data_IF_590927752201
#
_entry.id   IF_590927752201
#
_cell.length_a   1.000
_cell.length_b   1.000
_cell.length_c   1.000
_cell.angle_alpha   90.00
_cell.angle_beta   90.00
_cell.angle_gamma   90.00
#
_symmetry.space_group_name_H-M   'P 1'
#
loop_
_entity.id
_entity.type
_entity.pdbx_description
1 polymer ?
#
# COMPACT_ATOMS: atom_id res chain seq x y z
N UNK A 1 4.75 9.24 22.98
CA UNK A 1 3.98 8.25 23.87
C UNK A 1 5.02 7.89 25.03
N UNK A 2 4.61 7.85 26.15
CA UNK A 2 5.24 7.55 27.17
C UNK A 2 5.34 5.92 27.55
N UNK A 3 6.59 5.37 28.22
CA UNK A 3 6.62 3.46 28.28
C UNK A 3 4.86 3.07 28.66
N UNK A 4 4.46 3.76 29.56
CA UNK A 4 3.14 2.94 30.15
C UNK A 4 2.31 3.12 29.34
N UNK A 5 1.85 4.08 28.52
CA UNK A 5 0.81 4.06 27.24
C UNK A 5 1.49 2.97 25.91
N UNK A 6 2.72 2.40 25.70
CA UNK A 6 3.14 1.41 24.50
C UNK A 6 3.18 0.26 25.08
N UNK A 7 3.26 0.00 27.14
CA UNK A 7 3.14 -1.09 27.72
C UNK A 7 1.33 -1.83 27.28
N UNK A 8 0.55 -0.53 27.35
CA UNK A 8 -1.01 -0.65 26.73
C UNK A 8 -1.27 -1.69 26.01
N UNK A 9 -0.66 -1.49 25.19
CA UNK A 9 -0.74 -2.14 23.85
C UNK A 9 0.07 -3.86 23.52
N UNK A 10 0.53 -4.00 25.13
CA UNK A 10 0.92 -5.40 24.78
C UNK A 10 0.37 -6.73 24.05
N UNK A 11 -1.22 -6.48 24.98
CA UNK A 11 -2.13 -7.46 24.07
C UNK A 11 -2.46 -7.27 22.97
N UNK A 12 -2.68 -6.22 22.29
CA UNK A 12 -3.14 -5.73 20.75
C UNK A 12 -1.67 -6.69 19.90
N UNK A 13 -0.58 -5.98 20.19
CA UNK A 13 0.95 -6.61 19.84
C UNK A 13 1.07 -7.98 19.82
N UNK A 14 1.00 -8.76 21.05
CA UNK A 14 0.26 -10.35 20.74
C UNK A 14 -0.34 -10.66 19.88
N UNK A 15 -1.24 -10.08 19.85
CA UNK A 15 -2.43 -10.68 19.35
C UNK A 15 -2.22 -10.35 17.75
N UNK A 16 -1.72 -9.23 16.98
CA UNK A 16 -1.41 -8.75 15.61
C UNK A 16 -0.38 -9.96 15.53
N UNK A 17 1.04 -10.19 16.20
CA UNK A 17 1.64 -11.30 15.81
C UNK A 17 1.19 -12.80 16.10
N UNK A 18 0.20 -12.80 16.32
CA UNK A 18 -0.28 -14.39 15.95
C UNK A 18 -1.07 -14.32 14.53
N UNK A 19 -1.51 -13.37 14.52
CA UNK A 19 -2.53 -12.86 13.18
C UNK A 19 -1.25 -12.53 11.86
N UNK A 20 -0.30 -12.30 11.94
CA UNK A 20 1.18 -12.28 11.01
C UNK A 20 0.85 -13.31 10.47
N UNK A 21 1.00 -14.62 11.01
CA UNK A 21 1.02 -15.96 10.17
C UNK A 21 0.30 -16.23 9.26
N UNK A 22 -0.62 -15.92 9.10
CA UNK A 22 -2.32 -16.14 8.43
C UNK A 22 -2.11 -14.95 7.23
N UNK A 23 -1.01 -14.24 7.16
CA UNK A 23 -0.92 -13.13 6.06
C UNK A 23 -0.33 -13.74 4.56
N UNK A 24 -1.07 -13.75 3.41
CA UNK A 24 -0.60 -14.58 2.46
C UNK A 24 0.89 -13.90 1.89
N UNK A 25 1.59 -14.63 1.47
CA UNK A 25 2.87 -14.38 1.29
C UNK A 25 2.85 -13.79 -0.34
N UNK A 26 3.79 -13.12 -1.11
CA UNK A 26 3.57 -13.15 -2.38
C UNK A 26 3.81 -14.27 -3.19
N UNK A 27 4.58 -14.97 -2.51
CA UNK A 27 4.66 -16.22 -3.60
C UNK A 27 3.30 -17.33 -3.53
N UNK A 28 2.13 -17.07 -2.72
CA UNK A 28 1.10 -17.81 -3.09
C UNK A 28 0.01 -16.83 -4.14
N UNK A 29 0.25 -15.71 -3.91
CA UNK A 29 -0.53 -14.58 -5.29
C UNK A 29 -0.16 -14.99 -6.50
N UNK A 30 1.78 -15.11 -7.03
CA UNK A 30 1.87 -15.86 -8.15
C UNK A 30 1.59 -17.31 -8.26
N UNK A 31 1.59 -17.83 -7.64
CA UNK A 31 1.18 -19.54 -7.40
C UNK A 31 -0.37 -19.15 -7.80
N UNK A 32 -1.16 -18.69 -7.25
CA UNK A 32 -2.70 -18.28 -7.59
C UNK A 32 -2.59 -17.79 -9.09
N UNK A 33 -1.66 -16.95 -9.55
CA UNK A 33 -1.71 -16.36 -11.04
C UNK A 33 -1.46 -17.33 -11.78
N UNK A 34 -1.06 -18.13 -11.68
CA UNK A 34 -0.97 -19.31 -12.54
C UNK A 34 -2.56 -20.35 -12.84
N UNK A 35 -3.10 -19.97 -11.52
CA UNK A 35 -4.44 -21.21 -11.94
C UNK A 35 -5.12 -21.01 -13.08
N UNK A 36 -5.75 -21.74 -13.48
CA UNK A 36 -6.61 -22.16 -14.59
C UNK A 36 -8.06 -21.13 -14.63
N UNK A 37 -8.44 -21.13 -13.98
CA UNK A 37 -9.62 -20.48 -13.26
C UNK A 37 -9.98 -19.67 -11.72
N UNK A 38 -10.61 -19.04 -11.66
CA UNK A 38 -11.38 -17.95 -10.47
C UNK A 38 -11.03 -18.83 -9.31
N UNK A 39 -11.63 -20.13 -9.45
CA UNK A 39 -12.55 -21.04 -8.88
C UNK A 39 -11.33 -21.48 -8.11
N UNK A 40 -9.92 -22.14 -8.77
CA UNK A 40 -8.52 -22.93 -8.36
C UNK A 40 -7.65 -21.57 -7.44
N UNK A 41 -7.76 -20.68 -8.07
CA UNK A 41 -6.95 -19.72 -7.87
C UNK A 41 -7.63 -18.89 -6.62
N UNK A 42 -8.43 -18.98 -6.40
CA UNK A 42 -9.25 -18.29 -4.91
C UNK A 42 -9.21 -19.38 -3.87
N UNK A 43 -9.28 -20.79 -4.29
CA UNK A 43 -8.71 -21.93 -3.21
C UNK A 43 -7.52 -22.06 -2.62
N UNK A 44 -5.85 -21.55 -3.93
CA UNK A 44 -4.89 -21.23 -3.11
C UNK A 44 -5.14 -19.76 -2.32
N UNK A 45 -5.67 -19.05 -2.39
CA UNK A 45 -5.82 -17.96 -1.54
C UNK A 45 -6.39 -17.91 -0.18
N UNK A 46 -7.55 -18.84 -0.77
CA UNK A 46 -8.22 -18.76 1.13
C UNK A 46 -7.37 -19.94 1.55
N UNK A 47 -6.93 -20.87 1.13
CA UNK A 47 -6.63 -22.17 1.75
C UNK A 47 -5.20 -21.68 2.12
N UNK A 48 -4.50 -19.94 2.06
CA UNK A 48 -3.28 -19.71 3.10
C UNK A 48 -3.31 -18.90 3.32
N UNK A 49 -4.51 -17.65 3.73
CA UNK A 49 -5.17 -16.94 4.48
C UNK A 49 -6.05 -17.09 5.61
N UNK A 50 -6.53 -15.72 6.09
CA UNK A 50 -7.34 -16.12 7.36
C UNK A 50 -8.57 -15.02 6.74
N UNK A 51 -9.90 -15.35 6.68
CA UNK A 51 -11.20 -14.85 5.96
C UNK A 51 -12.17 -15.24 7.30
N UNK A 52 -12.76 -13.87 7.59
CA UNK A 52 -14.11 -14.20 8.10
C UNK A 52 -15.12 -14.82 7.57
N UNK A 53 -15.52 -14.79 6.56
CA UNK A 53 -16.41 -15.89 5.80
C UNK A 53 -15.91 -16.43 5.27
N UNK A 54 -16.85 -17.68 5.25
CA UNK A 54 -16.76 -18.94 3.97
C UNK A 54 -17.08 -18.14 2.82
N UNK A 55 -16.08 -18.52 1.41
CA UNK A 55 -15.91 -17.85 0.42
C UNK A 55 -16.87 -18.86 -0.67
N UNK A 56 -17.74 -17.86 -0.96
CA UNK A 56 -18.71 -18.64 -2.54
C UNK A 56 -17.84 -19.04 -3.59
N UNK A 57 -18.38 -19.47 -4.48
CA UNK A 57 -18.23 -19.87 -5.57
C UNK A 57 -18.78 -18.45 -6.49
N UNK A 58 -17.58 -18.05 -7.28
CA UNK A 58 -17.81 -16.31 -8.08
C UNK A 58 -17.83 -16.17 -9.11
N UNK A 59 -19.17 -16.10 -9.93
CA UNK A 59 -19.44 -16.58 -10.92
C UNK A 59 -19.16 -15.39 -11.89
N UNK A 60 -19.00 -14.07 -11.02
CA UNK A 60 -18.19 -12.38 -11.87
C UNK A 60 -17.56 -11.92 -10.59
N UNK A 61 -16.95 -10.90 -11.60
CA UNK A 61 -16.20 -9.74 -10.49
C UNK A 61 -16.70 -8.75 -9.39
N UNK A 62 -17.63 -9.06 -9.46
CA UNK A 62 -18.81 -7.83 -8.71
C UNK A 62 -19.17 -8.35 -7.51
N UNK A 63 -19.60 -10.01 -7.59
CA UNK A 63 -19.45 -10.97 -6.59
C UNK A 63 -18.38 -10.96 -5.27
N UNK A 64 -16.98 -11.00 -6.28
CA UNK A 64 -15.95 -10.70 -5.56
C UNK A 64 -15.57 -9.44 -4.81
N UNK A 65 -15.96 -8.50 -5.55
CA UNK A 65 -15.92 -7.02 -4.95
C UNK A 65 -16.99 -7.31 -3.72
N UNK A 66 -18.34 -7.17 -3.72
CA UNK A 66 -18.64 -7.64 -2.38
C UNK A 66 -18.56 -8.33 -1.26
N UNK A 67 -17.97 -9.65 -1.37
CA UNK A 67 -17.42 -10.11 -0.57
C UNK A 67 -16.37 -9.77 -0.17
N UNK A 68 -15.51 -9.32 -0.78
CA UNK A 68 -14.25 -8.53 -0.27
C UNK A 68 -14.42 -7.16 0.30
N UNK A 69 -15.74 -6.40 0.27
CA UNK A 69 -15.83 -5.57 1.02
C UNK A 69 -16.68 -5.41 2.61
N UNK A 70 -17.26 -6.88 2.46
CA UNK A 70 -17.72 -7.42 3.18
C UNK A 70 -16.50 -7.82 4.72
N UNK A 71 -15.66 -8.88 3.74
CA UNK A 71 -14.09 -9.35 4.56
C UNK A 71 -13.80 -7.83 5.03
N UNK A 72 -13.26 -6.93 4.43
CA UNK A 72 -13.24 -5.54 4.86
C UNK A 72 -13.63 -4.69 6.04
N UNK A 73 -15.04 -5.09 6.23
CA UNK A 73 -15.62 -4.22 7.17
C UNK A 73 -15.46 -5.07 8.67
N UNK A 74 -15.56 -6.64 8.33
CA UNK A 74 -15.29 -7.54 9.17
C UNK A 74 -14.12 -7.16 9.92
N UNK A 75 -12.98 -7.28 9.38
CA UNK A 75 -11.76 -6.87 9.36
C UNK A 75 -11.69 -6.14 10.15
N UNK A 76 -12.03 -4.78 9.98
CA UNK A 76 -11.86 -3.36 10.50
C UNK A 76 -12.99 -3.18 11.85
N UNK A 77 -14.04 -3.82 11.84
CA UNK A 77 -14.75 -4.24 12.81
C UNK A 77 -13.79 -4.73 14.31
N UNK A 78 -12.86 -5.81 13.66
CA UNK A 78 -12.19 -6.95 14.46
C UNK A 78 -10.74 -5.97 15.27
N UNK A 79 -10.11 -5.08 14.49
CA UNK A 79 -9.55 -4.25 15.17
C UNK A 79 -9.81 -3.06 16.08
N UNK A 80 -11.05 -2.54 16.00
CA UNK A 80 -11.19 -1.31 16.93
C UNK A 80 -11.07 -1.53 18.31
N UNK A 81 -11.02 -2.51 19.04
CA UNK A 81 -10.33 -3.11 20.27
C UNK A 81 -8.83 -2.85 20.94
N UNK A 82 -8.19 -3.38 19.47
CA UNK A 82 -6.70 -3.06 19.50
C UNK A 82 -6.52 -1.60 19.51
N UNK A 83 -6.95 -0.57 18.58
CA UNK A 83 -6.21 0.69 18.85
C UNK A 83 -7.05 1.28 20.33
N UNK A 84 -5.79 2.09 21.27
CA UNK A 84 -6.46 2.35 22.12
C UNK A 84 -6.61 4.07 21.76
N UNK A 85 -5.74 4.38 20.70
CA UNK A 85 -5.59 5.85 19.94
C UNK A 85 -7.20 6.22 18.83
N UNK A 86 -7.78 6.54 19.25
CA UNK A 86 -9.39 6.34 18.14
C UNK A 86 -8.68 7.23 16.66
N UNK A 87 -7.81 8.38 16.52
CA UNK A 87 -7.40 8.73 16.00
C UNK A 87 -6.49 7.70 14.44
N UNK A 88 -5.18 7.03 14.76
CA UNK A 88 -4.85 5.67 14.76
C UNK A 88 -6.01 4.84 13.89
N UNK A 89 -6.74 4.48 14.69
CA UNK A 89 -8.20 3.67 14.11
C UNK A 89 -8.67 4.65 12.82
N UNK A 90 -8.66 5.54 12.99
CA UNK A 90 -9.78 6.52 11.96
C UNK A 90 -8.31 6.65 10.37
N UNK A 91 -7.36 6.53 10.54
CA UNK A 91 -6.33 6.41 9.67
C UNK A 91 -6.27 5.38 8.78
N UNK A 92 -6.65 3.89 9.54
CA UNK A 92 -6.50 2.49 8.69
C UNK A 92 -8.22 2.47 7.94
N UNK A 93 -9.21 3.36 8.86
CA UNK A 93 -10.18 3.28 9.00
C UNK A 93 -11.09 3.40 7.65
N UNK A 94 -11.01 4.92 8.09
CA UNK A 94 -11.75 6.33 6.79
C UNK A 94 -10.55 7.00 6.36
N UNK A 95 -9.28 6.94 6.61
CA UNK A 95 -8.58 8.26 5.65
C UNK A 95 -7.69 7.30 4.37
N UNK A 96 -8.50 7.83 3.13
CA UNK A 96 -8.10 7.39 1.91
C UNK A 96 -6.77 8.35 1.37
N UNK A 97 -6.41 9.58 1.79
CA UNK A 97 -6.06 10.74 1.73
C UNK A 97 -4.38 10.64 2.48
N UNK A 98 -3.48 10.48 2.06
CA UNK A 98 -2.01 10.75 3.12
C UNK A 98 -2.11 12.65 3.58
N UNK A 99 -2.33 13.50 3.35
CA UNK A 99 -2.81 14.38 4.07
C UNK A 99 -3.32 14.92 5.20
N UNK A 100 -5.25 13.86 5.09
CA UNK A 100 -5.91 13.88 6.27
C UNK A 100 -5.06 12.54 7.15
N UNK A 101 -4.66 11.58 6.62
CA UNK A 101 -3.15 10.59 7.78
C UNK A 101 -2.42 11.52 8.69
N UNK A 102 -1.75 12.43 7.94
CA UNK A 102 -0.91 13.65 8.05
C UNK A 102 -1.62 14.59 9.51
N UNK A 103 -2.45 14.79 9.31
CA UNK A 103 -3.24 15.80 10.03
C UNK A 103 -3.80 14.84 11.61
N UNK A 104 -3.99 13.79 11.31
CA UNK A 104 -4.16 12.70 12.94
C UNK A 104 -3.16 12.30 13.23
N UNK A 105 -1.41 12.62 12.93
CA UNK A 105 -0.48 11.89 13.42
C UNK A 105 0.43 12.93 13.77
N UNK A 106 0.54 14.06 13.08
CA UNK A 106 1.59 15.22 13.20
C UNK A 106 2.13 16.08 14.57
N UNK A 107 1.09 16.08 15.59
CA UNK A 107 1.57 16.33 16.74
C UNK A 107 1.82 15.24 17.44
N UNK A 108 1.46 14.23 16.90
CA UNK A 108 1.69 12.57 18.02
C UNK A 108 3.40 12.47 17.93
N UNK A 109 3.57 11.54 19.33
CA UNK A 109 4.72 11.31 19.45
C UNK A 109 4.88 9.64 18.75
N UNK A 110 4.75 9.48 17.38
CA UNK A 110 4.64 8.11 16.86
C UNK A 110 5.85 8.81 15.38
N UNK A 111 6.76 8.62 15.64
CA UNK A 111 8.09 9.28 14.43
C UNK A 111 7.48 8.06 13.31
N UNK A 112 7.58 6.73 14.03
CA UNK A 112 7.24 5.53 12.77
C UNK A 112 6.19 6.23 12.12
N UNK A 113 4.67 6.39 12.77
CA UNK A 113 3.66 6.20 11.54
C UNK A 113 3.91 7.82 10.90
N UNK A 114 4.37 8.45 11.49
CA UNK A 114 4.07 10.26 11.32
C UNK A 114 5.29 10.01 9.71
N UNK A 115 6.48 9.20 9.61
CA UNK A 115 7.47 9.29 8.88
C UNK A 115 6.55 7.96 7.49
N UNK A 116 6.13 6.65 7.58
CA UNK A 116 4.92 6.58 7.09
C UNK A 116 4.12 7.08 6.21
N UNK A 117 3.50 8.27 6.77
CA UNK A 117 2.70 9.37 6.39
C UNK A 117 3.46 10.48 5.17
N UNK A 118 4.91 10.66 5.26
CA UNK A 118 5.36 11.28 4.78
C UNK A 118 6.20 10.85 3.74
N UNK A 119 6.29 9.56 3.79
CA UNK A 119 6.81 8.94 2.56
C UNK A 119 5.88 8.36 1.60
N UNK A 120 4.52 8.50 1.96
CA UNK A 120 3.20 8.18 1.36
C UNK A 120 2.83 9.42 0.27
N UNK A 121 3.34 10.52 1.12
CA UNK A 121 2.48 11.91 0.29
C UNK A 121 4.05 11.70 -0.60
N UNK A 122 5.40 11.88 -0.34
CA UNK A 122 6.20 11.99 -1.54
C UNK A 122 5.72 10.99 -3.00
N UNK A 123 5.72 10.06 -2.15
CA UNK A 123 5.74 8.45 -3.37
C UNK A 123 4.31 9.68 -4.02
N UNK A 124 3.01 9.46 -3.32
CA UNK A 124 2.01 9.90 -4.35
C UNK A 124 2.16 11.34 -4.78
N UNK A 125 2.90 12.50 -4.25
CA UNK A 125 3.65 13.43 -5.37
C UNK A 125 4.66 12.97 -6.49
N UNK A 126 5.40 11.67 -6.66
CA UNK A 126 5.89 11.18 -7.70
C UNK A 126 4.72 10.70 -8.27
N UNK A 127 3.43 9.87 -7.95
CA UNK A 127 2.94 9.73 -9.19
C UNK A 127 2.22 10.38 -9.61
N UNK A 128 1.91 11.70 -9.10
CA UNK A 128 1.35 13.13 -9.72
C UNK A 128 1.96 13.31 -10.34
N UNK A 129 3.34 13.86 -9.85
CA UNK A 129 4.20 14.58 -11.06
C UNK A 129 4.32 13.92 -12.42
N UNK A 130 4.88 12.43 -12.71
CA UNK A 130 4.65 11.44 -13.53
C UNK A 130 3.40 11.71 -14.32
N UNK A 131 1.90 11.74 -13.90
CA UNK A 131 0.82 11.75 -14.60
C UNK A 131 0.84 13.10 -15.03
N UNK A 132 0.98 14.15 -14.44
CA UNK A 132 1.00 15.55 -14.96
C UNK A 132 1.75 15.71 -16.31
N UNK A 133 3.21 15.41 -16.17
CA UNK A 133 3.88 15.05 -17.52
C UNK A 133 3.60 14.40 -18.62
N UNK A 134 2.86 13.29 -18.38
CA UNK A 134 2.33 12.09 -19.29
C UNK A 134 0.77 12.79 -19.89
N UNK A 135 0.38 13.38 -19.01
CA UNK A 135 -0.53 14.10 -20.06
C UNK A 135 -0.41 15.80 -20.36
N UNK A 136 0.67 15.87 -20.38
CA UNK A 136 1.06 17.82 -20.74
C UNK A 136 0.44 18.79 -20.09
N UNK A 137 -0.01 18.23 -18.86
CA UNK A 137 -0.28 19.19 -17.98
C UNK A 137 0.10 20.57 -17.85
N UNK A 138 -0.45 22.04 -17.34
CA UNK A 138 0.74 23.17 -17.13
C UNK A 138 1.50 23.04 -15.63
N UNK A 139 2.66 23.61 -15.52
CA UNK A 139 3.62 23.73 -14.39
C UNK A 139 2.30 23.94 -13.12
N UNK A 140 1.91 25.24 -13.11
CA UNK A 140 0.72 25.60 -12.68
C UNK A 140 -0.10 24.79 -12.10
N UNK A 141 -0.54 23.99 -12.88
CA UNK A 141 -1.50 22.88 -12.47
C UNK A 141 -1.31 21.45 -11.84
N UNK A 142 -0.19 21.53 -11.86
CA UNK A 142 1.04 20.02 -11.46
C UNK A 142 1.16 20.67 -10.19
N UNK A 143 1.67 21.73 -9.67
CA UNK A 143 1.66 22.53 -8.14
C UNK A 143 0.63 22.36 -7.82
N UNK A 144 -0.55 23.20 -8.08
CA UNK A 144 -1.77 23.36 -7.14
C UNK A 144 -1.80 21.40 -6.79
N UNK A 145 -1.76 20.30 -7.69
CA UNK A 145 -2.34 18.75 -7.30
C UNK A 145 -0.76 18.33 -6.35
N UNK A 146 -0.28 19.22 -6.16
CA UNK A 146 1.20 18.22 -4.87
C UNK A 146 0.57 18.67 -3.51
N UNK A 147 0.80 17.41 -2.80
CA UNK A 147 0.88 17.50 -1.30
C UNK A 147 1.94 18.06 -0.82
N UNK A 148 1.55 19.03 0.66
CA UNK A 148 3.01 19.38 1.18
C UNK A 148 2.67 17.99 2.35
N UNK A 149 3.72 18.82 3.34
CA UNK A 149 3.93 17.85 4.70
C UNK A 149 5.11 15.90 4.26
N UNK A 150 5.37 15.91 2.99
CA UNK A 150 6.47 14.76 2.98
C UNK A 150 8.10 15.43 3.36
N UNK A 151 8.55 14.72 3.42
CA UNK A 151 9.94 14.76 3.30
C UNK A 151 10.50 15.54 1.71
N UNK A 152 9.93 15.48 0.89
CA UNK A 152 10.67 16.40 -0.42
C UNK A 152 9.81 16.89 -0.23
N UNK A 153 10.16 18.83 -0.56
CA UNK A 153 9.61 19.90 -0.55
C UNK A 153 8.57 19.84 -1.98
N UNK A 154 7.80 20.31 -2.72
CA UNK A 154 7.31 20.12 -3.66
C UNK A 154 8.12 20.96 -4.54
N UNK A 155 8.65 21.80 -4.65
CA UNK A 155 9.78 23.31 -5.49
C UNK A 155 10.94 21.88 -5.58
N UNK A 156 10.73 21.25 -5.26
CA UNK A 156 12.26 20.06 -5.47
C UNK A 156 11.48 19.73 -6.87
N UNK A 157 10.37 18.86 -6.57
CA UNK A 157 10.27 17.97 -7.36
C UNK A 157 9.98 18.59 -8.54
N UNK A 158 9.30 20.12 -8.27
CA UNK A 158 9.13 20.64 -9.27
C UNK A 158 10.32 21.27 -10.73
N UNK A 159 11.35 20.91 -9.85
CA UNK A 159 12.03 21.10 -10.70
C UNK A 159 12.89 20.60 -11.71
N UNK A 160 12.30 19.12 -11.88
CA UNK A 160 12.42 18.58 -12.71
C UNK A 160 11.26 18.15 -14.06
N UNK A 161 10.60 19.67 -14.37
CA UNK A 161 8.82 20.07 -14.21
C UNK A 161 9.32 19.88 -16.08
N UNK A 162 10.08 20.70 -16.19
CA UNK A 162 10.94 21.14 -17.52
C UNK A 162 11.80 20.29 -18.25
N UNK A 163 12.21 19.35 -17.92
CA UNK A 163 13.23 18.35 -18.19
C UNK A 163 12.14 17.16 -19.11
N UNK A 164 13.22 16.57 -20.08
CA UNK A 164 12.38 15.23 -20.39
C UNK A 164 11.99 14.16 -19.22
N UNK A 165 11.11 13.60 -18.97
CA UNK A 165 10.46 12.26 -17.68
C UNK A 165 11.72 11.37 -17.52
N UNK A 166 12.77 11.22 -18.25
CA UNK A 166 13.63 10.08 -18.33
C UNK A 166 14.57 11.27 -17.58
N UNK A 167 15.03 12.54 -17.33
CA UNK A 167 16.31 13.00 -17.06
C UNK A 167 15.51 13.85 -15.69
N UNK A 168 14.39 13.81 -15.49
CA UNK A 168 13.62 14.33 -14.61
C UNK A 168 14.47 13.65 -13.20
N UNK A 169 15.21 12.66 -13.42
CA UNK A 169 15.49 11.40 -12.37
C UNK A 169 16.29 12.40 -11.71
N UNK A 170 17.41 13.66 -11.40
CA UNK A 170 18.44 13.96 -10.44
C UNK A 170 17.59 14.88 -9.34
N UNK A 171 16.38 14.95 -9.84
CA UNK A 171 15.59 15.73 -7.96
C UNK A 171 15.32 14.48 -7.40
N UNK A 172 15.13 12.97 -7.78
CA UNK A 172 15.22 12.07 -6.69
C UNK A 172 16.80 11.38 -6.24
N UNK A 173 17.95 11.91 -6.97
CA UNK A 173 18.89 11.24 -6.67
C UNK A 173 19.60 10.75 -5.65
N UNK A 174 19.48 11.84 -4.38
CA UNK A 174 19.71 11.93 -2.99
C UNK A 174 18.43 11.25 -2.43
N UNK A 175 17.66 10.61 -2.52
CA UNK A 175 16.30 10.43 -2.11
C UNK A 175 16.09 9.00 -2.03
N UNK A 176 15.76 8.46 -0.80
CA UNK A 176 15.23 6.71 -0.71
C UNK A 176 14.53 6.52 -2.51
N UNK A 177 14.21 7.18 -2.69
CA UNK A 177 13.01 6.74 -4.36
C UNK A 177 13.91 6.74 -5.24
N UNK A 178 15.23 6.65 -5.10
CA UNK A 178 16.24 6.69 -6.51
C UNK A 178 16.18 5.41 -7.42
N UNK A 179 16.00 4.82 -6.75
CA UNK A 179 16.30 3.06 -7.02
C UNK A 179 14.41 3.00 -7.97
N UNK A 180 13.40 2.89 -7.00
CA UNK A 180 12.05 2.69 -7.64
C UNK A 180 12.24 4.21 -8.96
N UNK A 181 12.33 5.38 -8.97
CA UNK A 181 12.68 5.93 -10.08
C UNK A 181 13.21 5.14 -11.38
N UNK A 182 14.27 4.93 -11.03
CA UNK A 182 15.19 4.72 -12.35
C UNK A 182 14.60 3.14 -12.86
N UNK A 183 14.23 2.72 -11.88
CA UNK A 183 13.65 1.56 -12.53
C UNK A 183 12.18 1.36 -13.01
N UNK A 184 11.14 2.48 -12.47
CA UNK A 184 10.14 3.26 -13.54
C UNK A 184 10.42 3.60 -14.80
N UNK A 185 11.16 4.35 -14.97
CA UNK A 185 11.65 5.02 -15.85
C UNK A 185 11.96 3.93 -17.36
N UNK A 186 13.18 3.19 -16.77
CA UNK A 186 13.50 1.89 -17.54
C UNK A 186 12.59 1.47 -18.43
N UNK A 187 11.61 0.91 -17.75
CA UNK A 187 10.18 0.20 -17.76
C UNK A 187 9.30 1.18 -18.80
N UNK A 188 9.31 2.02 -18.57
CA UNK A 188 8.52 3.49 -19.32
C UNK A 188 8.80 3.47 -21.32
N UNK A 189 10.25 3.37 -20.63
CA UNK A 189 11.10 3.85 -21.93
C UNK A 189 10.72 2.37 -22.89
N UNK A 190 11.10 1.45 -22.51
CA UNK A 190 10.97 0.19 -23.12
C UNK A 190 9.54 -0.17 -23.32
N UNK A 191 8.26 0.15 -22.20
CA UNK A 191 6.98 -0.39 -22.17
C UNK A 191 6.10 0.78 -22.73
N UNK A 192 5.96 1.74 -22.23
CA UNK A 192 5.56 2.95 -22.43
C UNK A 192 4.52 2.46 -21.10
N UNK A 193 4.46 2.16 -19.88
CA UNK A 193 3.77 1.64 -18.64
C UNK A 193 4.40 1.93 -17.52
N UNK A 194 3.33 2.70 -16.78
CA UNK A 194 3.88 2.96 -15.18
C UNK A 194 3.52 1.81 -14.15
N UNK A 195 3.57 0.49 -14.35
CA UNK A 195 2.88 -0.70 -13.90
C UNK A 195 4.54 -0.78 -12.68
N UNK A 196 5.58 -0.38 -12.94
CA UNK A 196 6.51 -0.86 -12.09
C UNK A 196 6.74 0.25 -11.27
N UNK A 197 6.72 1.50 -12.01
CA UNK A 197 6.21 3.12 -10.76
C UNK A 197 4.92 2.84 -9.95
N UNK A 198 3.62 2.16 -10.26
CA UNK A 198 2.66 1.87 -9.41
C UNK A 198 3.15 0.73 -8.08
N UNK A 199 3.54 0.19 -8.78
CA UNK A 199 4.60 -1.37 -7.95
C UNK A 199 5.12 -1.23 -7.12
N UNK A 200 6.64 -0.01 -7.38
CA UNK A 200 7.50 -0.11 -7.00
C UNK A 200 7.15 1.22 -5.70
N UNK A 201 5.96 1.85 -5.76
CA UNK A 201 5.22 2.86 -4.52
C UNK A 201 4.68 1.66 -3.45
N UNK A 202 4.22 0.89 -4.02
CA UNK A 202 3.59 0.06 -3.02
C UNK A 202 4.42 -0.80 -2.46
N UNK A 203 5.19 -1.01 -2.50
CA UNK A 203 6.39 -1.75 -2.25
C UNK A 203 7.86 -1.39 -1.31
N UNK A 204 7.73 0.23 -1.59
CA UNK A 204 8.08 0.52 -0.55
C UNK A 204 7.88 0.88 0.53
N UNK A 205 6.46 1.33 0.78
CA UNK A 205 5.61 1.29 1.48
C UNK A 205 5.37 0.27 2.67
N UNK A 206 5.23 -1.03 1.76
CA UNK A 206 5.33 -2.24 2.35
C UNK A 206 6.58 -2.68 2.92
N UNK A 207 7.40 -2.26 2.17
CA UNK A 207 8.88 -2.93 3.11
C UNK A 207 8.69 -1.95 4.26
N UNK A 208 8.40 -0.30 3.79
CA UNK A 208 8.54 0.39 5.13
C UNK A 208 7.68 -0.29 6.58
N UNK A 209 6.77 -0.41 6.39
CA UNK A 209 5.90 -1.42 7.62
C UNK A 209 6.32 -2.21 7.76
N UNK A 210 7.00 -3.12 7.21
CA UNK A 210 7.52 -4.52 7.88
C UNK A 210 8.84 -4.05 9.12
N UNK A 211 9.38 -2.93 9.18
CA UNK A 211 10.38 -2.63 9.80
C UNK A 211 9.36 -2.53 11.12
N UNK A 212 8.22 -2.42 11.36
CA UNK A 212 7.14 -2.52 12.53
C UNK A 212 7.48 -3.87 13.31
N UNK A 213 7.64 -4.99 12.60
CA UNK A 213 8.12 -6.61 13.21
C UNK A 213 9.09 -6.17 14.27
N UNK A 214 9.98 -5.28 13.96
CA UNK A 214 11.28 -5.69 15.45
C UNK A 214 10.44 -4.22 16.15
N UNK A 215 9.42 -4.06 16.54
CA UNK A 215 8.55 -3.02 17.47
C UNK A 215 8.21 -3.82 18.39
N UNK A 216 8.08 -4.31 19.53
CA UNK A 216 7.94 -4.58 20.88
C UNK A 216 6.64 -4.44 21.69
N UNK A 217 6.74 -2.93 21.94
CA UNK A 217 5.45 -2.53 22.01
C UNK A 217 5.15 -1.03 21.73
N UNK A 218 3.45 -1.15 21.51
CA UNK A 218 3.06 0.84 20.49
C UNK A 218 2.18 0.21 19.91
N UNK A 219 1.60 1.37 19.22
CA UNK A 219 0.66 1.10 18.17
C UNK A 219 1.04 0.77 16.57
N UNK A 220 2.75 0.66 16.75
CA UNK A 220 3.14 0.47 15.19
C UNK A 220 3.04 -0.93 14.28
N UNK A 221 3.28 -1.72 15.65
CA UNK A 221 2.43 -2.93 15.14
C UNK A 221 1.13 -3.43 14.42
N UNK A 222 0.30 -3.23 15.43
CA UNK A 222 -1.41 -2.84 15.32
C UNK A 222 -1.36 -2.42 13.70
N UNK A 223 -0.66 -1.14 13.75
CA UNK A 223 -1.46 0.13 12.58
C UNK A 223 -0.56 -0.76 11.08
N UNK A 224 0.69 -1.37 11.11
CA UNK A 224 1.30 -2.00 9.80
C UNK A 224 1.31 -3.20 9.99
N UNK A 225 0.09 -4.13 10.60
CA UNK A 225 -0.94 -5.47 10.34
C UNK A 225 -2.00 -5.13 9.89
N UNK A 226 -2.56 -4.06 10.28
CA UNK A 226 -3.85 -3.30 9.52
C UNK A 226 -4.09 -2.95 7.99
N UNK A 227 -2.60 -2.20 8.25
CA UNK A 227 -2.65 -1.79 6.50
C UNK A 227 -2.03 -3.01 5.78
N UNK A 228 -1.32 -3.82 6.20
CA UNK A 228 -0.72 -5.13 5.41
C UNK A 228 -2.09 -5.64 5.20
N UNK A 229 -2.66 -5.92 5.68
CA UNK A 229 -3.84 -6.63 5.65
C UNK A 229 -5.24 -5.98 4.46
N UNK A 230 -5.33 -4.65 4.87
CA UNK A 230 -6.15 -3.97 3.81
C UNK A 230 -5.38 -4.19 2.51
N UNK A 231 -3.87 -4.24 2.12
CA UNK A 231 -3.07 -4.44 1.01
C UNK A 231 -3.50 -5.77 0.60
N UNK A 232 -3.37 -7.30 1.19
CA UNK A 232 -3.67 -7.91 1.01
C UNK A 232 -5.32 -8.17 0.18
N UNK A 233 -6.14 -7.65 0.93
CA UNK A 233 -7.51 -7.92 0.39
C UNK A 233 -7.60 -7.21 -1.32
N UNK A 234 -6.61 -6.14 -1.49
CA UNK A 234 -6.70 -5.12 -2.39
C UNK A 234 -6.15 -6.02 -3.58
N UNK A 235 -4.79 -6.78 -3.13
CA UNK A 235 -4.06 -7.92 -4.07
C UNK A 235 -4.88 -9.16 -4.52
N UNK A 236 -5.64 -9.42 -3.75
CA UNK A 236 -6.77 -10.40 -3.84
C UNK A 236 -7.56 -10.28 -4.79
N UNK A 237 -8.44 -8.96 -4.73
CA UNK A 237 -9.52 -8.14 -5.80
C UNK A 237 -8.62 -8.11 -6.93
N UNK A 238 -7.67 -7.52 -7.22
CA UNK A 238 -6.21 -7.11 -8.69
C UNK A 238 -6.16 -8.81 -8.72
N UNK A 239 -5.99 -10.09 -7.93
CA UNK A 239 -5.92 -11.34 -8.50
C UNK A 239 -7.50 -11.43 -9.43
N UNK A 240 -7.88 -11.50 -9.11
CA UNK A 240 -9.43 -12.09 -9.14
C UNK A 240 -10.17 -11.11 -10.27
N UNK A 241 -9.85 -9.66 -10.39
CA UNK A 241 -10.62 -9.07 -11.58
C UNK A 241 -9.54 -9.29 -12.52
N UNK A 242 -8.61 -9.41 -12.24
CA UNK A 242 -7.11 -9.87 -13.47
C UNK A 242 -7.52 -11.27 -14.36
N UNK A 243 -8.10 -12.60 -13.49
CA UNK A 243 -8.16 -13.05 -14.10
C UNK A 243 -9.88 -13.42 -15.02
N UNK A 244 -11.33 -13.01 -14.11
CA UNK A 244 -12.61 -12.83 -14.78
C UNK A 244 -12.11 -11.89 -16.07
N UNK A 245 -11.00 -10.95 -16.24
CA UNK A 245 -11.15 -9.77 -17.47
C UNK A 245 -9.72 -10.62 -18.44
N UNK A 246 -9.21 -12.22 -18.22
CA UNK A 246 -8.61 -12.72 -18.71
C UNK A 246 -7.26 -12.19 -18.88
N UNK A 247 -6.67 -10.85 -18.17
CA UNK A 247 -5.18 -10.73 -18.25
C UNK A 247 -4.55 -11.64 -18.14
N UNK A 248 -3.70 -11.39 -19.09
CA UNK A 248 -2.21 -12.61 -19.31
C UNK A 248 -1.29 -12.51 -17.95
N UNK A 249 -1.09 -13.78 -17.61
CA UNK A 249 -0.81 -14.41 -16.44
C UNK A 249 0.63 -13.28 -15.83
N UNK A 250 2.02 -13.19 -17.06
CA UNK A 250 2.63 -12.29 -16.89
C UNK A 250 2.73 -11.07 -16.25
N UNK A 251 1.62 -10.52 -17.29
CA UNK A 251 1.41 -9.10 -16.48
C UNK A 251 0.61 -8.77 -15.53
N UNK A 252 -0.51 -9.84 -14.77
CA UNK A 252 -0.92 -9.90 -13.55
C UNK A 252 0.14 -10.41 -12.97
N UNK A 253 1.35 -10.96 -12.74
CA UNK A 253 2.48 -11.19 -11.91
C UNK A 253 3.06 -10.04 -11.95
N UNK A 254 3.13 -9.41 -13.05
CA UNK A 254 4.19 -7.85 -13.01
C UNK A 254 3.73 -6.40 -11.84
N UNK A 255 2.44 -6.72 -11.54
CA UNK A 255 1.10 -6.27 -10.88
C UNK A 255 1.21 -6.67 -9.28
N UNK A 256 1.88 -7.85 -8.97
CA UNK A 256 1.45 -8.65 -7.43
C UNK A 256 2.80 -7.81 -6.83
N UNK A 257 2.66 -7.14 -6.21
CA UNK A 257 3.86 -6.38 -5.79
C UNK A 257 4.69 -7.37 -4.14
N UNK A 258 5.24 -6.91 -3.43
CA UNK A 258 5.94 -6.95 -1.72
C UNK A 258 4.58 -7.47 -0.89
N UNK A 259 4.57 -8.37 0.23
CA UNK A 259 3.50 -8.53 1.17
C UNK A 259 4.54 -7.90 2.43
N UNK A 260 3.87 -7.95 3.47
CA UNK A 260 3.97 -8.10 4.93
C UNK A 260 5.06 -8.82 5.55
N UNK A 261 4.31 -10.51 5.00
CA UNK A 261 5.48 -11.19 5.18
C UNK A 261 6.25 -12.50 4.56
#
# INVERSE_FOLDING_TARGET
>A
MNESSRLGYAYAVGRVRALERYLITRHVFLEAAEEKDIRSAMKVIFDAGSFFQEWPDFEHSQQLDDFLSEEQRFFLASLEDLFRDPDLFRMVAETRSPRQMLALVEEKDLPFVRDYVRHAIDLGNIKLFVRCRYRDLSLETCQAMLFSGGFLDRDRILKGYGAPLSESGEVFATTPYKRLWAQAMDTFAEEETFIDLERGIEDFLMLYLRKARYIVFGPEPVLAYSLAKLKELEMVRLLGVGIFNRIPVPLLQKRMGETYV
#
